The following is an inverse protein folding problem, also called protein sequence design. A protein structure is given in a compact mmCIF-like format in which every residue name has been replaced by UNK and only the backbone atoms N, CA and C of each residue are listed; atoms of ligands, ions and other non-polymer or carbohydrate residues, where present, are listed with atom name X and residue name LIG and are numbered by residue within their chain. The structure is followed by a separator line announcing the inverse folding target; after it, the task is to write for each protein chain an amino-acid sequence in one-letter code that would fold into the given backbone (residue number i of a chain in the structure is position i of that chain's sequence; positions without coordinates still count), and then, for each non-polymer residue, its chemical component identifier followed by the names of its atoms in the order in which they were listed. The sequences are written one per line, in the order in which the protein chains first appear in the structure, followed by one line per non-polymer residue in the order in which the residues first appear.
data_IF_239809106462
#
_entry.id   IF_239809106462
#
_cell.length_a   1.000
_cell.length_b   1.000
_cell.length_c   1.000
_cell.angle_alpha   90.00
_cell.angle_beta   90.00
_cell.angle_gamma   90.00
#
_symmetry.space_group_name_H-M   'P 1'
#
loop_
_entity.id
_entity.type
_entity.pdbx_description
1 polymer ?
#
# COMPACT_ATOMS: atom_id res chain seq x y z
N UNK A 1 14.60 -9.45 1.63
CA UNK A 1 13.76 -9.86 2.01
C UNK A 1 13.44 -11.48 1.54
N UNK A 2 13.37 -12.62 2.05
CA UNK A 2 13.14 -13.72 1.51
C UNK A 2 11.64 -13.72 0.98
N UNK A 3 11.73 -15.06 0.24
CA UNK A 3 10.59 -15.49 -0.96
C UNK A 3 9.57 -15.96 0.47
N UNK A 4 9.95 -16.81 1.75
CA UNK A 4 9.17 -16.96 2.72
C UNK A 4 8.46 -16.07 3.50
N UNK A 5 9.70 -14.88 3.58
CA UNK A 5 9.05 -13.87 4.21
C UNK A 5 7.99 -12.85 3.62
N UNK A 6 8.20 -12.77 2.29
CA UNK A 6 6.90 -12.34 1.30
C UNK A 6 5.71 -13.34 1.29
N UNK A 7 5.75 -14.56 1.42
CA UNK A 7 4.61 -15.77 1.66
C UNK A 7 3.87 -15.40 2.71
N UNK A 8 4.41 -15.28 3.61
CA UNK A 8 3.84 -15.55 5.27
C UNK A 8 4.08 -13.73 5.41
N UNK A 9 3.99 -12.81 4.67
CA UNK A 9 3.64 -11.72 4.98
C UNK A 9 2.32 -11.08 3.85
N UNK A 10 2.11 -11.57 2.84
CA UNK A 10 1.32 -11.50 1.55
C UNK A 10 0.27 -12.37 2.05
N UNK A 11 0.74 -13.64 2.50
CA UNK A 11 -0.45 -14.88 2.81
C UNK A 11 -0.30 -15.28 1.17
N UNK A 12 0.38 -15.19 0.19
CA UNK A 12 0.74 -15.91 -0.80
C UNK A 12 1.59 -16.95 -0.92
N UNK A 13 0.88 -18.08 -1.34
CA UNK A 13 1.52 -19.36 -1.32
C UNK A 13 2.88 -19.50 -1.28
N UNK A 14 4.05 -19.95 -1.20
CA UNK A 14 5.46 -20.01 -1.36
C UNK A 14 5.84 -20.57 -2.75
N UNK A 15 4.91 -21.82 -2.96
CA UNK A 15 5.23 -22.07 -4.80
C UNK A 15 4.63 -20.77 -5.83
N UNK A 16 3.62 -20.41 -5.80
CA UNK A 16 3.44 -19.40 -6.30
C UNK A 16 4.55 -18.17 -6.40
N UNK A 17 5.28 -18.13 -5.54
CA UNK A 17 6.55 -17.17 -5.25
C UNK A 17 7.64 -17.64 -6.12
N UNK A 18 7.83 -18.50 -5.89
CA UNK A 18 9.00 -19.77 -6.08
C UNK A 18 8.80 -19.39 -8.14
N UNK A 19 7.49 -19.83 -8.55
CA UNK A 19 6.90 -19.74 -9.90
C UNK A 19 7.38 -18.27 -10.79
N UNK A 20 6.93 -17.01 -9.93
CA UNK A 20 7.75 -15.90 -9.54
C UNK A 20 9.04 -15.35 -10.13
N UNK A 21 9.63 -16.26 -8.90
CA UNK A 21 11.26 -16.22 -8.59
C UNK A 21 11.81 -16.46 -9.50
N UNK A 22 11.58 -17.81 -10.25
CA UNK A 22 12.22 -18.70 -11.51
C UNK A 22 11.87 -18.09 -13.08
N UNK A 23 10.85 -16.96 -12.90
CA UNK A 23 10.42 -16.51 -14.15
C UNK A 23 11.12 -15.38 -14.31
N UNK A 24 11.03 -14.47 -13.53
CA UNK A 24 11.84 -13.14 -13.69
C UNK A 24 12.06 -12.53 -12.07
N UNK A 25 13.01 -11.83 -11.97
CA UNK A 25 13.34 -11.31 -10.87
C UNK A 25 12.59 -9.80 -10.62
N UNK A 26 12.25 -9.18 -11.84
CA UNK A 26 11.64 -7.98 -11.82
C UNK A 26 10.30 -8.32 -11.12
N UNK A 27 9.64 -9.26 -11.72
CA UNK A 27 8.13 -9.42 -11.59
C UNK A 27 7.74 -9.41 -9.99
N UNK A 28 8.59 -10.31 -9.14
CA UNK A 28 8.78 -10.64 -8.02
C UNK A 28 8.96 -8.83 -7.15
N UNK A 29 9.87 -8.47 -7.36
CA UNK A 29 10.22 -6.65 -6.88
C UNK A 29 8.85 -5.81 -7.08
N UNK A 30 8.00 -5.94 -8.23
CA UNK A 30 7.09 -5.46 -8.56
C UNK A 30 6.08 -5.53 -7.44
N UNK A 31 5.72 -7.19 -7.43
CA UNK A 31 4.63 -7.69 -6.14
C UNK A 31 4.73 -6.88 -4.80
N UNK A 32 6.35 -7.38 -4.36
CA UNK A 32 6.41 -6.67 -3.28
C UNK A 32 5.81 -5.01 -3.10
N UNK A 33 6.45 -4.44 -4.12
CA UNK A 33 6.29 -2.87 -3.81
C UNK A 33 4.75 -2.49 -3.88
N UNK A 34 4.02 -3.54 -4.55
CA UNK A 34 2.52 -3.56 -4.58
C UNK A 34 1.93 -3.54 -3.13
N UNK A 35 2.46 -4.43 -2.53
CA UNK A 35 1.97 -5.20 -1.10
C UNK A 35 2.84 -3.90 -0.44
N UNK A 36 4.11 -3.72 -0.04
CA UNK A 36 4.28 -2.30 0.69
C UNK A 36 3.54 -1.68 0.41
N UNK A 37 3.13 -0.95 -0.38
CA UNK A 37 1.72 0.45 -0.66
C UNK A 37 0.83 0.09 -0.05
N UNK A 38 0.56 -1.17 -0.04
CA UNK A 38 -1.07 -1.85 0.47
C UNK A 38 -2.46 -1.89 -0.45
N UNK A 39 -1.47 -2.45 -1.86
CA UNK A 39 -2.70 -2.88 -2.56
C UNK A 39 -3.11 -4.22 -1.89
N UNK A 40 -4.73 -4.56 -2.46
CA UNK A 40 -5.28 -5.60 -2.19
C UNK A 40 -4.45 -6.76 -2.88
N UNK A 41 -4.72 -8.15 -2.06
CA UNK A 41 -4.77 -9.33 -3.62
C UNK A 41 -5.16 -8.93 -4.51
N UNK A 42 -6.82 -8.78 -4.82
CA UNK A 42 -7.07 -8.52 -6.22
C UNK A 42 -6.57 -7.59 -6.73
N UNK A 43 -6.14 -6.34 -6.75
CA UNK A 43 -5.86 -5.39 -7.10
C UNK A 43 -4.18 -5.78 -7.51
N UNK A 44 -3.65 -6.52 -6.62
CA UNK A 44 -1.89 -6.88 -7.35
C UNK A 44 -2.17 -8.04 -8.76
N UNK A 45 -3.36 -8.69 -8.32
CA UNK A 45 -3.39 -9.84 -9.52
C UNK A 45 -3.32 -9.30 -10.55
N UNK A 46 -4.50 -8.37 -10.80
CA UNK A 46 -5.34 -7.19 -11.68
C UNK A 46 -4.02 -6.78 -12.23
N UNK A 47 -3.07 -6.45 -11.75
CA UNK A 47 -1.83 -5.92 -12.22
C UNK A 47 -0.90 -6.54 -12.64
N UNK A 48 -0.87 -7.72 -12.33
CA UNK A 48 0.21 -8.62 -12.81
C UNK A 48 -0.21 -8.67 -14.40
N UNK A 49 -1.23 -9.32 -14.31
CA UNK A 49 -2.25 -9.77 -15.65
C UNK A 49 -1.83 -8.47 -16.58
N UNK A 50 -2.03 -7.24 -15.94
CA UNK A 50 -1.95 -6.25 -17.27
C UNK A 50 -0.50 -6.04 -17.27
N UNK A 51 0.54 -6.25 -16.65
CA UNK A 51 1.91 -6.06 -16.97
C UNK A 51 2.64 -7.17 -17.77
N UNK A 52 2.08 -8.12 -18.14
CA UNK A 52 1.85 -9.59 -19.21
C UNK A 52 1.37 -8.79 -20.68
N UNK A 53 0.59 -8.09 -20.75
CA UNK A 53 -0.04 -7.53 -21.93
C UNK A 53 0.47 -6.45 -22.35
N UNK A 54 0.87 -6.21 -23.78
CA UNK A 54 1.46 -4.92 -24.46
C UNK A 54 0.29 -4.27 -24.37
N UNK A 55 0.77 -2.95 -24.67
CA UNK A 55 -0.12 -2.01 -24.50
C UNK A 55 -0.94 -1.40 -23.09
N UNK A 56 -0.39 -2.25 -21.96
CA UNK A 56 -1.34 -2.34 -20.67
C UNK A 56 -1.04 -0.82 -19.89
N UNK A 57 0.05 0.12 -20.39
CA UNK A 57 0.80 0.82 -19.33
C UNK A 57 -0.31 2.29 -18.88
N UNK A 58 -1.33 2.26 -19.68
CA UNK A 58 -2.29 3.34 -19.70
C UNK A 58 -2.76 2.97 -18.33
N UNK A 59 -3.34 1.11 -18.12
CA UNK A 59 -3.98 0.86 -17.53
C UNK A 59 -3.44 0.86 -15.90
N UNK A 60 -2.33 0.21 -15.88
CA UNK A 60 -1.31 0.52 -14.78
C UNK A 60 -1.07 1.68 -14.68
N UNK A 61 -1.05 3.08 -14.93
CA UNK A 61 -0.78 4.27 -14.35
C UNK A 61 -2.28 3.94 -13.63
N UNK A 62 -3.79 4.24 -14.21
CA UNK A 62 -4.71 4.20 -13.79
C UNK A 62 -4.65 3.36 -12.46
N UNK A 63 -4.28 2.18 -12.37
CA UNK A 63 -4.33 1.72 -10.50
C UNK A 63 -3.49 2.28 -9.79
N UNK A 64 -2.59 2.79 -10.01
CA UNK A 64 -1.31 3.42 -9.27
C UNK A 64 -2.41 5.06 -9.15
N UNK A 65 -2.41 5.50 -9.83
CA UNK A 65 -2.98 7.01 -9.59
C UNK A 65 -4.13 6.70 -8.33
N UNK A 66 -4.98 5.24 -8.64
CA UNK A 66 -6.17 5.21 -8.06
C UNK A 66 -5.96 5.52 -6.49
N UNK A 67 -4.61 4.60 -6.84
CA UNK A 67 -4.41 4.19 -4.82
C UNK A 67 -3.59 5.17 -4.51
N UNK A 68 -3.07 5.82 -5.08
CA UNK A 68 -2.50 7.59 -4.82
C UNK A 68 -3.39 8.18 -4.36
N UNK A 69 -4.50 8.36 -4.64
CA UNK A 69 -5.25 9.21 -3.94
C UNK A 69 -5.94 8.81 -3.10
N UNK A 70 -6.65 7.68 -3.22
CA UNK A 70 -7.18 6.96 -1.90
C UNK A 70 -6.08 7.08 -0.72
N UNK A 71 -4.41 6.65 -0.64
CA UNK A 71 -3.84 6.83 0.35
C UNK A 71 -3.56 8.68 0.88
N UNK A 72 -3.92 9.38 0.06
CA UNK A 72 -4.08 10.25 0.43
C UNK A 72 -5.16 11.72 0.71
N UNK A 73 -6.14 10.83 0.05
CA UNK A 73 -7.26 11.26 1.25
C UNK A 73 -7.09 10.42 2.78
N UNK A 74 -6.83 9.42 2.70
CA UNK A 74 -6.00 8.68 4.19
C UNK A 74 -5.73 9.55 4.59
N UNK A 75 -4.53 10.00 4.34
CA UNK A 75 -3.60 10.49 4.81
C UNK A 75 -4.04 11.84 5.43
N UNK A 76 -5.11 12.97 4.46
CA UNK A 76 -5.87 14.32 5.23
C UNK A 76 -6.65 13.81 5.93
N UNK A 77 -7.26 12.70 6.28
CA UNK A 77 -8.05 12.42 7.12
C UNK A 77 -7.71 12.20 8.22
N UNK A 78 -6.48 11.50 8.96
CA UNK A 78 -5.64 10.89 9.97
C UNK A 78 -5.07 12.48 10.44
N UNK A 79 -4.59 13.77 9.59
CA UNK A 79 -4.06 15.33 9.68
C UNK A 79 -5.31 15.49 10.23
N UNK A 80 -6.48 15.64 9.87
CA UNK A 80 -7.86 16.24 10.77
C UNK A 80 -7.97 15.49 11.93
N UNK A 81 -8.16 13.99 11.93
CA UNK A 81 -8.23 13.83 13.27
C UNK A 81 -7.11 13.94 14.58
N UNK A 82 -5.56 14.19 14.06
CA UNK A 82 -4.72 14.99 14.52
C UNK A 82 -4.62 16.22 15.30
N UNK A 83 -5.33 17.15 14.61
CA UNK A 83 -5.50 18.54 14.52
C UNK A 83 -7.15 18.22 15.77
N UNK A 84 -7.87 17.77 15.46
CA UNK A 84 -8.84 17.76 16.70
C UNK A 84 -8.27 17.60 18.58
N UNK A 85 -7.39 16.17 18.00
CA UNK A 85 -6.42 15.77 19.10
C UNK A 85 -5.73 16.58 20.11
N UNK A 86 -5.04 17.40 19.09
CA UNK A 86 -4.51 18.74 19.49
C UNK A 86 -4.84 19.94 20.31
N UNK A 87 -6.52 20.34 19.51
CA UNK A 87 -6.92 20.83 20.00
C UNK A 87 -7.53 20.68 21.58
N UNK A 88 -8.13 19.47 21.81
CA UNK A 88 -8.69 18.62 22.76
C UNK A 88 -7.44 18.88 24.07
N UNK A 89 -6.33 18.92 23.87
CA UNK A 89 -4.96 18.97 24.62
C UNK A 89 -4.58 20.20 25.19
N UNK A 90 -4.86 20.95 23.66
CA UNK A 90 -4.47 22.73 24.20
C UNK A 90 -5.66 23.33 25.19
N UNK A 91 -7.01 22.71 25.29
CA UNK A 91 -7.95 23.00 25.58
C UNK A 91 -7.58 22.88 27.27
N UNK A 92 -7.20 21.64 28.03
CA UNK A 92 -7.39 21.02 28.72
C UNK A 92 -5.91 21.84 29.24
N UNK A 93 -4.44 22.17 29.46
CA UNK A 93 -3.58 22.42 29.11
C UNK A 93 -4.14 23.89 29.78
N UNK A 94 -4.67 24.65 28.92
CA UNK A 94 -4.99 25.90 29.23
C UNK A 94 -6.04 26.47 30.27
N UNK A 95 -6.77 25.26 30.89
CA UNK A 95 -7.57 25.44 31.76
C UNK A 95 -7.10 25.21 32.97
N UNK A 96 -5.84 23.96 33.20
CA UNK A 96 -5.05 23.80 34.10
C UNK A 96 -4.11 25.22 35.06
N UNK A 97 -3.61 25.95 33.41
CA UNK A 97 -2.58 27.01 33.83
C UNK A 97 -3.48 28.47 34.18
N UNK A 98 -4.75 28.02 34.32
CA UNK A 98 -5.69 29.36 35.05
C UNK A 98 -6.23 28.98 36.21
N UNK A 99 -5.94 27.61 37.06
CA UNK A 99 -6.28 27.30 38.26
C UNK A 99 -4.59 27.91 39.20
#
# INVERSE_FOLDING_TARGET
MTIEEVSRCCGIPLKALQEYDDTDPEHLSVLITLHEIGFERAEIETYMRLMEKEDSDGQRLRILDRKRRGLLDEIHFREKQLSHLDYLRYSIRREQNKK
#
